data_IF_518967442307
#
_entry.id   IF_518967442307
#
_cell.length_a   1.000
_cell.length_b   1.000
_cell.length_c   1.000
_cell.angle_alpha   90.00
_cell.angle_beta   90.00
_cell.angle_gamma   90.00
#
_symmetry.space_group_name_H-M   'P 1'
#
loop_
_entity.id
_entity.type
_entity.pdbx_description
1 polymer ?
#
# COMPACT_ATOMS: atom_id res chain seq x y z
N UNK A 1 -10.15 14.64 -27.57
CA UNK A 1 -9.23 14.45 -27.20
C UNK A 1 -8.97 13.82 -25.95
N UNK A 2 -8.26 12.88 -26.01
CA UNK A 2 -8.21 11.72 -24.77
C UNK A 2 -6.87 12.00 -24.02
N UNK A 3 -7.39 13.21 -22.95
CA UNK A 3 -6.01 13.31 -21.92
C UNK A 3 -5.46 12.17 -21.23
N UNK A 4 -4.36 12.12 -21.16
CA UNK A 4 -3.59 10.51 -20.03
C UNK A 4 -4.25 10.86 -19.05
N UNK A 5 -4.24 9.02 -18.17
CA UNK A 5 -4.54 9.54 -16.76
C UNK A 5 -3.85 10.33 -15.77
N UNK A 6 -2.58 10.67 -16.16
CA UNK A 6 -1.59 11.24 -15.47
C UNK A 6 -2.08 12.34 -15.60
N UNK A 7 -2.70 13.28 -16.73
CA UNK A 7 -3.02 14.94 -16.56
C UNK A 7 -3.69 14.96 -15.70
N UNK A 8 -5.00 14.20 -15.71
CA UNK A 8 -6.54 14.03 -14.72
C UNK A 8 -6.39 13.63 -13.03
N UNK A 9 -5.50 12.46 -13.18
CA UNK A 9 -5.44 11.99 -12.15
C UNK A 9 -3.91 12.55 -11.26
N UNK A 10 -4.57 13.15 -9.82
CA UNK A 10 -3.35 13.66 -9.20
C UNK A 10 -3.23 12.39 -8.46
N UNK A 11 -2.20 11.22 -8.56
CA UNK A 11 -2.19 10.18 -7.72
C UNK A 11 -1.42 10.17 -6.45
N UNK A 12 -1.07 11.90 -5.75
CA UNK A 12 -1.00 12.27 -4.60
C UNK A 12 -2.24 12.44 -3.74
N UNK A 13 -2.81 12.98 -4.53
CA UNK A 13 -4.75 13.38 -3.39
C UNK A 13 -5.40 12.02 -3.90
N UNK A 14 -5.66 11.92 -2.66
CA UNK A 14 -6.38 10.48 -2.29
C UNK A 14 -6.88 10.52 -1.02
N UNK A 15 -6.80 9.09 -0.39
CA UNK A 15 -7.19 8.45 0.94
C UNK A 15 -6.98 7.29 0.94
N UNK A 16 -6.49 6.98 1.88
CA UNK A 16 -6.33 5.48 2.30
C UNK A 16 -7.58 4.81 2.58
N UNK A 17 -7.85 3.28 2.08
CA UNK A 17 -8.59 2.56 2.19
C UNK A 17 -8.58 1.45 2.61
N UNK A 18 -9.44 0.64 3.42
CA UNK A 18 -9.02 -0.84 3.55
C UNK A 18 -9.39 -1.79 2.52
N UNK A 19 -8.36 -2.68 2.30
CA UNK A 19 -8.30 -3.82 1.47
C UNK A 19 -8.62 -4.91 1.83
N UNK A 20 -8.92 -5.74 2.85
CA UNK A 20 -8.70 -6.88 2.55
C UNK A 20 -8.41 -8.18 2.15
N UNK A 21 -9.21 -7.68 0.70
CA UNK A 21 -9.41 -8.89 -0.19
C UNK A 21 -8.04 -9.06 -0.79
N UNK A 22 -7.12 -7.79 -1.04
CA UNK A 22 -5.73 -8.15 -1.81
C UNK A 22 -4.65 -7.40 -1.28
N UNK A 23 -4.66 -6.92 0.00
CA UNK A 23 -3.28 -6.97 0.76
C UNK A 23 -3.64 -7.37 1.84
N UNK A 24 -2.21 -7.46 2.27
CA UNK A 24 -1.06 -6.68 2.18
C UNK A 24 -0.42 -7.57 0.51
N UNK A 25 0.59 -6.63 -0.04
CA UNK A 25 1.06 -6.98 -1.84
C UNK A 25 1.97 -8.14 -0.96
N UNK A 26 2.57 -8.37 -0.15
CA UNK A 26 3.65 -9.31 0.56
C UNK A 26 3.38 -9.30 1.86
N UNK A 27 4.03 -10.85 2.33
CA UNK A 27 4.41 -10.94 3.45
C UNK A 27 5.80 -9.79 4.07
N UNK A 28 6.04 -9.00 4.42
CA UNK A 28 7.17 -8.28 5.07
C UNK A 28 8.44 -9.56 5.53
N UNK A 29 8.12 -10.35 6.15
CA UNK A 29 8.86 -11.25 6.93
C UNK A 29 9.36 -12.57 6.16
N UNK A 30 8.36 -13.22 5.77
CA UNK A 30 8.71 -14.40 4.42
C UNK A 30 8.75 -14.01 3.63
N UNK A 31 8.77 -13.04 2.56
CA UNK A 31 8.72 -12.98 1.28
C UNK A 31 10.04 -11.55 1.20
N UNK A 32 10.32 -10.92 2.03
CA UNK A 32 11.26 -10.17 1.59
C UNK A 32 12.41 -10.33 2.14
N UNK A 33 13.44 -11.06 1.94
CA UNK A 33 14.61 -11.70 3.11
C UNK A 33 15.53 -10.50 3.17
N UNK A 34 15.43 -9.45 2.25
CA UNK A 34 16.38 -8.36 2.35
C UNK A 34 15.79 -6.81 3.12
N UNK A 35 14.65 -7.44 3.63
CA UNK A 35 14.08 -6.42 4.48
C UNK A 35 15.04 -6.24 6.16
N UNK A 36 15.58 -5.03 6.10
CA UNK A 36 16.79 -4.98 7.11
C UNK A 36 15.71 -5.15 8.76
N UNK A 37 16.45 -6.01 9.47
CA UNK A 37 15.64 -5.87 10.76
C UNK A 37 14.57 -4.61 11.16
N UNK A 38 15.39 -3.62 11.64
CA UNK A 38 15.35 -2.08 12.03
C UNK A 38 13.88 -1.76 11.52
N UNK A 39 13.34 -2.36 10.24
CA UNK A 39 12.24 -1.93 9.44
C UNK A 39 11.47 -2.99 9.79
N UNK A 40 11.56 -4.33 10.26
CA UNK A 40 10.40 -5.54 9.94
C UNK A 40 9.87 -5.58 11.62
N UNK A 41 8.30 -4.99 11.27
CA UNK A 41 7.74 -4.45 12.19
C UNK A 41 7.26 -6.12 13.02
N UNK A 42 6.74 -7.03 11.67
CA UNK A 42 6.19 -7.96 12.01
C UNK A 42 7.14 -8.60 13.17
N UNK A 43 8.65 -9.05 13.35
CA UNK A 43 9.56 -10.08 13.53
C UNK A 43 9.72 -8.88 14.81
N UNK A 44 9.65 -7.69 15.07
CA UNK A 44 9.56 -6.73 16.06
C UNK A 44 8.56 -6.77 17.40
N UNK A 45 7.84 -7.27 16.68
CA UNK A 45 6.69 -7.37 17.88
C UNK A 45 5.67 -6.40 17.86
N UNK A 46 5.45 -5.94 16.80
CA UNK A 46 4.45 -4.94 16.91
C UNK A 46 3.26 -5.85 16.87
N UNK A 47 2.06 -5.20 18.03
CA UNK A 47 1.12 -5.95 18.02
C UNK A 47 -0.31 -5.81 17.22
N UNK A 48 -0.64 -4.91 16.55
CA UNK A 48 -1.34 -4.27 15.62
C UNK A 48 -0.95 -4.84 13.90
N UNK A 49 -2.03 -5.54 12.93
CA UNK A 49 -1.16 -5.34 11.81
C UNK A 49 -2.35 -4.54 10.76
N UNK A 50 -3.34 -4.33 10.93
CA UNK A 50 -4.50 -3.58 10.37
C UNK A 50 -3.77 -2.25 9.62
N UNK A 51 -2.32 -1.97 9.92
CA UNK A 51 -1.73 -1.04 8.62
C UNK A 51 -1.19 -1.80 7.53
N UNK A 52 -0.97 -3.15 7.43
CA UNK A 52 -0.96 -3.74 6.39
C UNK A 52 -2.02 -3.89 5.33
N UNK A 53 -3.21 -3.69 6.02
CA UNK A 53 -4.51 -3.93 4.66
C UNK A 53 -4.41 -2.58 3.93
N UNK A 54 -4.07 -1.37 4.37
CA UNK A 54 -4.42 0.25 3.60
C UNK A 54 -3.67 -0.41 2.16
N UNK A 55 -4.80 -0.02 1.46
CA UNK A 55 -4.43 1.08 0.23
C UNK A 55 -4.53 1.94 -0.06
N UNK A 56 -3.95 2.80 -0.95
CA UNK A 56 -4.10 4.24 -1.41
C UNK A 56 -5.13 3.95 -2.70
N UNK A 57 -6.09 5.79 -1.86
CA UNK A 57 -6.94 5.54 -3.34
C UNK A 57 -6.82 6.87 -4.19
N UNK A 58 -6.34 7.11 -5.11
CA UNK A 58 -6.80 8.43 -5.71
C UNK A 58 -8.16 8.94 -5.69
N UNK A 59 -8.40 10.06 -5.73
CA UNK A 59 -10.20 10.36 -5.93
C UNK A 59 -10.64 10.55 -7.00
N UNK A 60 -9.49 10.79 -8.42
CA UNK A 60 -10.24 10.55 -9.29
C UNK A 60 -9.93 9.42 -10.08
N UNK A 61 -9.05 8.44 -9.91
CA UNK A 61 -9.34 7.45 -10.81
C UNK A 61 -8.38 6.07 -9.38
N UNK A 62 -8.19 4.96 -10.00
CA UNK A 62 -7.33 4.05 -10.09
C UNK A 62 -5.58 3.99 -9.79
N UNK A 63 -5.27 3.69 -8.91
CA UNK A 63 -3.45 3.07 -8.71
C UNK A 63 -3.46 1.66 -9.99
N UNK A 64 -2.44 1.68 -11.06
CA UNK A 64 -2.41 0.88 -12.21
C UNK A 64 -2.14 -0.63 -11.30
#
# INVERSE_FOLDING_TARGET
>A
MQLNQAEWCDFSQGQWVVDDSYYPLYDASSDCPFIVKGFDCLINGRPDQDYLKYRWKPYACDLP
#
